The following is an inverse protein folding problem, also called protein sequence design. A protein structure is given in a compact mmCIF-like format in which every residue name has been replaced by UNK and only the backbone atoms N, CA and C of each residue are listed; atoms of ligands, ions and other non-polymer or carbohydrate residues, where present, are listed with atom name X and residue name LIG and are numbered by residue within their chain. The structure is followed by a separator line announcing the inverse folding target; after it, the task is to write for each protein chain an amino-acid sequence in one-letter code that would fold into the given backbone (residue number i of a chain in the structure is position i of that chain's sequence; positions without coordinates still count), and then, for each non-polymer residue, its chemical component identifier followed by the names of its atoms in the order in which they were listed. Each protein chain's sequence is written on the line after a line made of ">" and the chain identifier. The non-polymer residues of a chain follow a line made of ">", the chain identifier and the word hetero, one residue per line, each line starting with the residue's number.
data_IF_902776438383
#
_entry.id   IF_902776438383
#
_cell.length_a   1.000
_cell.length_b   1.000
_cell.length_c   1.000
_cell.angle_alpha   90.00
_cell.angle_beta   90.00
_cell.angle_gamma   90.00
#
_symmetry.space_group_name_H-M   'P 1'
#
loop_
_entity.id
_entity.type
_entity.pdbx_description
1 polymer ?
#
# COMPACT_ATOMS: atom_id res chain seq x y z
N UNK A 1 35.05 -42.32 20.77
CA UNK A 1 34.66 -40.70 21.67
C UNK A 1 34.19 -39.85 20.37
N UNK A 2 33.50 -40.41 19.32
CA UNK A 2 32.57 -39.90 18.00
C UNK A 2 30.87 -39.89 18.13
N UNK A 3 30.15 -39.91 18.62
CA UNK A 3 28.99 -40.26 19.17
C UNK A 3 28.30 -38.42 20.02
N UNK A 4 28.96 -37.97 20.84
CA UNK A 4 28.53 -36.83 21.23
C UNK A 4 28.67 -35.25 20.84
N UNK A 5 29.52 -35.44 20.15
CA UNK A 5 29.63 -34.52 19.13
C UNK A 5 28.44 -34.53 17.82
N UNK A 6 27.85 -35.22 17.56
CA UNK A 6 26.95 -35.53 16.57
C UNK A 6 25.52 -34.88 16.87
N UNK A 7 25.15 -35.32 18.23
CA UNK A 7 23.77 -34.50 18.68
C UNK A 7 24.02 -33.22 19.13
N UNK A 8 25.56 -32.63 19.86
CA UNK A 8 25.78 -31.25 19.73
C UNK A 8 25.31 -30.58 18.12
N UNK A 9 25.98 -31.23 17.38
CA UNK A 9 26.10 -30.75 15.68
C UNK A 9 24.51 -30.80 15.34
N UNK A 10 23.63 -31.61 15.48
CA UNK A 10 22.14 -31.40 15.52
C UNK A 10 21.53 -30.56 15.82
N UNK A 11 21.72 -30.15 17.19
CA UNK A 11 21.09 -29.27 18.24
C UNK A 11 21.57 -28.07 17.72
N UNK A 12 22.68 -27.36 17.24
CA UNK A 12 22.94 -26.13 16.92
C UNK A 12 22.22 -26.14 15.23
N UNK A 13 22.22 -26.83 14.25
CA UNK A 13 21.81 -26.73 13.37
C UNK A 13 20.23 -26.53 13.53
N UNK A 14 19.79 -27.82 14.29
CA UNK A 14 18.07 -27.11 14.38
C UNK A 14 17.98 -25.73 14.94
N UNK A 15 19.08 -25.03 15.90
CA UNK A 15 18.65 -23.89 17.10
C UNK A 15 19.08 -22.74 15.51
N UNK A 16 19.74 -22.83 14.99
CA UNK A 16 20.22 -22.21 14.11
C UNK A 16 19.24 -21.89 12.65
N UNK A 17 18.84 -23.43 12.74
CA UNK A 17 17.24 -22.84 11.03
C UNK A 17 16.33 -22.47 11.90
N UNK A 18 15.94 -22.84 13.52
CA UNK A 18 14.77 -21.81 13.97
C UNK A 18 14.79 -20.54 14.05
N UNK A 19 16.16 -19.88 14.09
CA UNK A 19 16.47 -18.82 14.52
C UNK A 19 16.69 -17.75 13.02
N UNK A 20 16.97 -18.66 11.51
CA UNK A 20 17.12 -17.83 10.39
C UNK A 20 15.36 -17.63 9.99
N UNK A 21 14.28 -18.98 10.64
CA UNK A 21 12.78 -18.23 10.19
C UNK A 21 12.55 -17.48 10.78
N UNK A 22 12.52 -17.10 12.25
CA UNK A 22 12.57 -15.55 13.05
C UNK A 22 13.14 -14.47 11.75
N UNK A 23 13.49 -14.63 11.39
CA UNK A 23 14.54 -12.92 10.66
C UNK A 23 13.55 -12.61 9.12
N UNK A 24 12.74 -13.57 8.76
CA UNK A 24 12.27 -13.00 7.38
C UNK A 24 10.88 -12.64 7.26
N UNK A 25 10.14 -11.75 8.86
CA UNK A 25 9.00 -11.33 8.36
C UNK A 25 9.46 -9.70 9.11
N UNK A 26 9.84 -8.71 8.24
CA UNK A 26 9.76 -7.55 8.51
C UNK A 26 8.54 -7.05 7.72
N UNK A 27 7.71 -7.02 8.54
CA UNK A 27 6.04 -6.26 8.21
C UNK A 27 6.24 -5.04 7.62
N UNK A 28 6.33 -4.68 6.54
CA UNK A 28 5.83 -3.22 6.19
C UNK A 28 4.87 -2.96 6.60
N UNK A 29 4.75 -2.20 7.56
CA UNK A 29 2.95 -1.22 8.13
C UNK A 29 2.56 -0.19 6.78
N UNK A 30 1.36 -0.64 6.28
CA UNK A 30 1.14 -0.06 5.66
C UNK A 30 0.06 1.28 6.32
N UNK A 31 0.91 2.64 6.45
CA UNK A 31 0.11 3.77 7.40
C UNK A 31 -1.09 3.67 6.64
N UNK A 32 -2.30 3.56 7.13
CA UNK A 32 -3.48 3.97 7.08
C UNK A 32 -3.74 5.63 6.74
N UNK A 33 -4.05 6.43 5.82
CA UNK A 33 -4.17 7.35 5.82
C UNK A 33 -5.35 7.97 6.40
N UNK A 34 -5.08 9.25 6.91
CA UNK A 34 -6.63 10.09 7.52
C UNK A 34 -7.72 10.85 6.61
N UNK A 35 -8.33 9.96 6.87
CA UNK A 35 -9.94 10.40 5.51
C UNK A 35 -10.15 12.00 5.83
N UNK A 36 -10.16 12.33 6.84
CA UNK A 36 -10.69 13.88 7.32
C UNK A 36 -9.52 14.97 6.52
N UNK A 37 -8.27 14.98 7.04
CA UNK A 37 -7.36 15.62 6.43
C UNK A 37 -7.40 15.22 4.32
N UNK A 38 -7.49 14.05 3.98
CA UNK A 38 -7.78 13.79 2.55
C UNK A 38 -8.78 14.30 1.83
N UNK A 39 -9.89 14.38 2.90
CA UNK A 39 -10.55 15.13 2.36
C UNK A 39 -11.04 16.78 2.17
N UNK A 40 -10.29 16.98 3.38
CA UNK A 40 -10.19 18.98 3.24
C UNK A 40 -9.10 19.06 1.91
N UNK A 41 -8.30 18.24 1.58
CA UNK A 41 -6.86 18.68 0.27
C UNK A 41 -8.18 18.51 -0.61
N UNK A 42 -8.86 16.87 -0.81
CA UNK A 42 -9.80 17.09 -2.14
C UNK A 42 -10.72 18.56 -2.67
N UNK A 43 -11.56 19.20 -1.43
CA UNK A 43 -12.22 20.02 -1.35
C UNK A 43 -11.71 21.23 -1.61
N UNK A 44 -10.57 21.32 -1.73
CA UNK A 44 -9.64 22.72 -1.78
C UNK A 44 -8.74 22.31 -3.11
N UNK A 45 -8.62 21.31 -3.59
CA UNK A 45 -7.42 21.48 -4.40
C UNK A 45 -7.90 20.67 -5.62
N UNK A 46 -8.35 19.42 -5.11
CA UNK A 46 -8.61 18.03 -6.26
C UNK A 46 -10.03 18.41 -7.12
N UNK A 47 -11.24 19.48 -6.35
CA UNK A 47 -12.39 19.36 -7.34
C UNK A 47 -12.65 20.05 -8.26
N UNK A 48 -11.42 21.28 -8.13
CA UNK A 48 -11.54 22.02 -9.46
C UNK A 48 -11.17 20.72 -10.13
N UNK A 49 -10.63 20.01 -10.88
CA UNK A 49 -10.75 19.15 -12.21
C UNK A 49 -11.06 18.49 -11.50
N UNK A 50 -11.23 17.31 -11.04
CA UNK A 50 -11.95 16.19 -10.58
C UNK A 50 -13.48 16.10 -9.92
N UNK A 51 -14.30 17.53 -9.89
CA UNK A 51 -15.64 18.02 -9.61
C UNK A 51 -15.94 17.46 -7.48
N UNK A 52 -17.08 17.95 -7.11
CA UNK A 52 -16.65 17.44 -5.53
C UNK A 52 -17.00 16.17 -5.39
N UNK A 53 -17.82 15.41 -6.33
CA UNK A 53 -17.98 13.80 -6.10
C UNK A 53 -17.16 13.19 -6.97
N UNK A 54 -16.09 13.40 -7.76
CA UNK A 54 -14.44 12.68 -8.17
C UNK A 54 -15.33 12.42 -9.39
N UNK A 55 -16.44 12.99 -10.65
CA UNK A 55 -17.48 12.29 -11.49
C UNK A 55 -16.20 12.99 -12.38
N UNK A 56 -15.42 14.02 -12.46
CA UNK A 56 -14.44 14.11 -13.86
C UNK A 56 -15.17 15.58 -14.11
N UNK A 57 -16.06 16.18 -13.39
CA UNK A 57 -16.65 17.43 -14.14
C UNK A 57 -16.73 18.76 -13.03
N UNK A 58 -15.15 19.18 -12.62
CA UNK A 58 -14.96 19.92 -12.22
C UNK A 58 -14.88 21.35 -12.72
N UNK A 59 -14.86 22.55 -11.88
CA UNK A 59 -15.03 24.12 -12.82
C UNK A 59 -14.10 23.85 -14.10
N UNK A 60 -13.05 23.18 -14.21
CA UNK A 60 -11.74 23.43 -14.88
C UNK A 60 -11.71 21.79 -15.71
N UNK A 61 -12.29 21.30 -15.70
CA UNK A 61 -12.55 19.80 -16.25
C UNK A 61 -12.43 19.78 -17.69
N UNK A 62 -12.49 21.01 -18.88
CA UNK A 62 -12.62 20.99 -20.09
C UNK A 62 -11.01 21.37 -20.15
N UNK A 63 -10.07 21.81 -19.54
CA UNK A 63 -9.38 22.81 -19.82
C UNK A 63 -8.41 21.92 -19.56
N UNK A 64 -8.07 20.65 -18.66
CA UNK A 64 -6.99 19.45 -18.74
C UNK A 64 -7.44 18.59 -20.21
N UNK A 65 -6.24 18.27 -20.76
CA UNK A 65 -6.12 17.53 -21.45
C UNK A 65 -4.77 16.34 -20.71
N UNK A 66 -4.73 14.92 -21.39
CA UNK A 66 -6.29 14.38 -21.06
C UNK A 66 -7.04 14.35 -19.92
N UNK A 67 -8.36 14.32 -20.02
CA UNK A 67 -9.47 14.43 -19.22
C UNK A 67 -9.58 13.54 -18.14
N UNK A 68 -9.79 14.82 -16.94
CA UNK A 68 -9.37 14.09 -15.40
C UNK A 68 -10.05 12.99 -15.22
N UNK A 69 -9.51 11.95 -14.33
CA UNK A 69 -9.58 10.13 -13.83
C UNK A 69 -11.22 10.47 -13.22
N UNK A 70 -11.89 9.57 -13.37
CA UNK A 70 -13.02 9.75 -12.70
C UNK A 70 -13.18 8.86 -11.71
N UNK A 71 -13.45 8.87 -10.32
CA UNK A 71 -13.10 7.91 -9.04
C UNK A 71 -14.02 7.21 -8.38
N UNK A 72 -15.63 7.73 -8.81
CA UNK A 72 -16.61 7.44 -8.35
C UNK A 72 -16.93 5.59 -9.27
N UNK A 73 -16.25 5.35 -10.16
CA UNK A 73 -16.76 3.84 -10.67
C UNK A 73 -15.84 2.34 -9.94
N UNK A 74 -16.46 2.41 -8.81
CA UNK A 74 -15.91 1.00 -7.74
C UNK A 74 -14.98 0.30 -8.55
N UNK A 75 -15.46 -0.39 -9.46
CA UNK A 75 -14.96 -1.50 -9.94
C UNK A 75 -13.95 -1.39 -10.91
N UNK A 76 -13.47 -0.42 -11.37
CA UNK A 76 -12.58 0.33 -11.82
C UNK A 76 -11.78 0.76 -10.63
N UNK A 77 -11.52 1.69 -9.81
CA UNK A 77 -11.13 1.93 -8.70
C UNK A 77 -10.63 0.62 -8.26
N UNK A 78 -10.99 -0.27 -7.31
CA UNK A 78 -10.64 -1.40 -6.71
C UNK A 78 -9.77 -2.25 -7.40
N UNK A 79 -9.99 -2.00 -9.04
CA UNK A 79 -8.46 -2.97 -9.33
C UNK A 79 -6.93 -2.45 -9.19
N UNK A 80 -7.15 -0.87 -8.84
CA UNK A 80 -5.70 0.11 -8.55
C UNK A 80 -5.38 0.07 -7.49
N UNK A 81 -3.96 -0.21 -7.45
CA UNK A 81 -2.73 -0.47 -6.30
C UNK A 81 -2.85 1.26 -5.87
N UNK A 82 -2.25 1.26 -4.66
CA UNK A 82 -2.16 2.72 -4.21
C UNK A 82 -0.70 3.24 -4.81
N UNK A 83 -0.13 2.07 -4.75
CA UNK A 83 1.25 2.69 -5.97
C UNK A 83 1.07 3.29 -7.53
N UNK A 84 -0.29 2.88 -7.53
CA UNK A 84 -0.25 3.14 -8.94
C UNK A 84 -1.26 4.98 -9.12
N UNK A 85 -1.52 4.77 -7.60
CA UNK A 85 -2.31 5.84 -7.35
C UNK A 85 -1.74 7.41 -6.76
N UNK A 86 -0.53 6.79 -6.23
CA UNK A 86 0.30 7.95 -5.53
C UNK A 86 1.75 7.75 -6.23
#
# INVERSE_FOLDING_TARGET
>A
MTQRTKGVFWTVLLLFSLLLAASTVAQVSVKKGNLALGKKVYEEICFACHGLKGDGKGPSWFITKPCPQVFINSVYMSRLTDEYMF
#
